data_IF_596426264698
#
_entry.id   IF_596426264698
#
_cell.length_a   1.000
_cell.length_b   1.000
_cell.length_c   1.000
_cell.angle_alpha   90.00
_cell.angle_beta   90.00
_cell.angle_gamma   90.00
#
_symmetry.space_group_name_H-M   'P 1'
#
loop_
_entity.id
_entity.type
_entity.pdbx_description
1 polymer ?
#
# COMPACT_ATOMS: atom_id res chain seq x y z
N UNK A 1 21.17 24.76 13.36
CA UNK A 1 20.11 25.47 14.33
C UNK A 1 18.70 24.50 14.58
N UNK A 2 18.53 23.98 15.60
CA UNK A 2 17.05 23.35 16.19
C UNK A 2 16.44 24.52 16.66
N UNK A 3 14.85 24.78 15.94
CA UNK A 3 14.01 25.45 15.98
C UNK A 3 13.06 24.06 17.06
N UNK A 4 13.14 24.96 18.16
CA UNK A 4 12.02 24.37 19.99
C UNK A 4 10.86 24.89 19.27
N UNK A 5 10.36 24.03 18.42
CA UNK A 5 8.64 24.26 18.40
C UNK A 5 7.89 23.57 19.53
N UNK A 6 7.55 24.45 19.99
CA UNK A 6 6.03 24.13 21.25
C UNK A 6 5.00 23.46 20.41
N UNK A 7 4.46 22.40 20.93
CA UNK A 7 3.54 21.35 20.41
C UNK A 7 2.14 21.97 20.63
N UNK A 8 1.89 23.10 20.37
CA UNK A 8 0.18 23.25 20.91
C UNK A 8 -0.57 22.57 20.02
N UNK A 9 -0.44 21.35 20.13
CA UNK A 9 -2.10 20.53 19.98
C UNK A 9 -3.57 21.19 20.61
N UNK A 10 -3.70 22.73 20.29
CA UNK A 10 -4.72 22.61 20.07
C UNK A 10 -5.67 22.41 19.18
N UNK A 11 -6.03 21.19 18.84
CA UNK A 11 -6.85 20.93 17.60
C UNK A 11 -7.89 21.70 17.01
N UNK A 12 -7.18 22.15 16.49
CA UNK A 12 -7.72 23.54 15.39
C UNK A 12 -9.32 22.84 14.73
N UNK A 13 -10.57 22.43 15.50
CA UNK A 13 -11.89 21.88 14.96
C UNK A 13 -11.67 23.21 13.52
N UNK A 14 -11.45 22.11 12.39
CA UNK A 14 -12.09 23.14 11.22
C UNK A 14 -13.72 23.12 11.14
N UNK A 15 -14.08 24.74 11.52
CA UNK A 15 -15.12 25.00 11.04
C UNK A 15 -15.54 24.65 9.48
N UNK A 16 -15.71 23.62 8.41
CA UNK A 16 -16.04 23.45 7.31
C UNK A 16 -17.22 24.72 7.31
N UNK A 17 -16.68 25.83 6.71
CA UNK A 17 -18.15 27.02 6.38
C UNK A 17 -19.32 26.11 5.52
N UNK A 18 -20.51 25.67 6.43
CA UNK A 18 -21.12 24.50 5.34
C UNK A 18 -21.53 25.25 4.18
N UNK A 19 -21.14 25.05 3.31
CA UNK A 19 -21.94 25.33 1.93
C UNK A 19 -23.13 24.23 2.29
N UNK A 20 -24.38 25.05 1.67
CA UNK A 20 -25.47 24.72 1.59
C UNK A 20 -25.36 24.16 -0.01
N UNK A 21 -25.06 23.09 -0.01
CA UNK A 21 -24.77 21.37 -1.15
C UNK A 21 -26.06 21.04 -1.66
N UNK A 22 -27.48 22.21 -1.01
CA UNK A 22 -28.97 21.70 -1.43
C UNK A 22 -28.52 22.67 -2.92
N UNK A 23 -29.48 21.70 -4.13
CA UNK A 23 -29.23 21.97 -5.30
C UNK A 23 -30.52 23.54 -5.83
N UNK A 24 -31.18 23.50 -4.43
CA UNK A 24 -32.03 25.38 -4.29
C UNK A 24 -30.89 26.65 -4.30
N UNK A 25 -29.68 25.72 -3.77
CA UNK A 25 -28.93 27.22 -4.11
C UNK A 25 -28.33 27.43 -5.39
N UNK A 26 -28.57 26.97 -6.50
CA UNK A 26 -28.07 26.65 -7.85
C UNK A 26 -28.59 27.93 -8.62
N UNK A 27 -28.01 28.81 -8.59
CA UNK A 27 -28.19 29.98 -9.19
C UNK A 27 -29.47 29.85 -10.63
N UNK A 28 -29.10 29.03 -11.46
CA UNK A 28 -30.39 28.29 -12.35
C UNK A 28 -31.97 28.02 -11.80
N UNK A 29 -31.60 27.25 -10.73
CA UNK A 29 -32.80 26.83 -10.32
C UNK A 29 -33.65 28.05 -9.15
N UNK A 30 -33.00 29.00 -8.67
CA UNK A 30 -33.07 30.04 -7.77
C UNK A 30 -34.18 30.81 -8.98
N UNK A 31 -33.15 31.03 -10.39
CA UNK A 31 -34.51 31.78 -11.46
C UNK A 31 -35.43 31.24 -11.79
N UNK A 32 -35.97 29.87 -11.60
CA UNK A 32 -36.71 29.19 -12.55
C UNK A 32 -38.22 28.92 -10.85
N UNK A 33 -37.63 29.35 -9.88
CA UNK A 33 -38.26 28.90 -8.65
C UNK A 33 -39.25 29.95 -8.22
N UNK A 34 -39.13 31.48 -8.48
CA UNK A 34 -40.03 32.95 -8.41
C UNK A 34 -41.20 32.84 -8.13
N UNK A 35 -41.82 31.35 -8.17
CA UNK A 35 -43.20 31.41 -7.98
C UNK A 35 -44.01 29.95 -7.71
N UNK A 36 -43.29 29.25 -7.02
CA UNK A 36 -43.79 27.55 -6.66
C UNK A 36 -43.21 27.76 -5.13
N UNK A 37 -44.32 27.94 -4.64
CA UNK A 37 -44.55 26.68 -3.36
C UNK A 37 -44.27 25.45 -2.96
N UNK A 38 -43.54 24.95 -3.68
CA UNK A 38 -43.02 23.61 -4.01
C UNK A 38 -43.00 23.48 -2.06
N UNK A 39 -43.93 23.09 -1.55
CA UNK A 39 -43.91 22.29 -0.13
C UNK A 39 -42.50 21.45 0.02
N UNK A 40 -41.42 22.04 0.41
CA UNK A 40 -40.49 20.69 0.48
C UNK A 40 -40.80 19.67 1.05
N UNK A 41 -40.65 18.33 0.55
CA UNK A 41 -41.11 17.13 0.15
C UNK A 41 -39.88 16.90 1.88
N UNK A 42 -40.79 16.79 2.63
CA UNK A 42 -40.39 16.07 3.79
C UNK A 42 -39.35 15.03 3.49
N UNK A 43 -39.74 14.01 2.57
CA UNK A 43 -38.88 13.10 2.78
C UNK A 43 -37.29 13.34 2.01
N UNK A 44 -37.29 14.84 1.40
CA UNK A 44 -36.17 15.28 0.74
C UNK A 44 -35.08 15.73 2.00
N UNK A 45 -36.23 16.13 3.51
CA UNK A 45 -35.10 17.32 4.26
C UNK A 45 -35.20 16.22 5.18
N UNK A 46 -35.33 14.97 5.25
CA UNK A 46 -34.94 13.71 6.35
C UNK A 46 -33.82 13.23 5.39
N UNK A 47 -33.63 13.36 4.27
CA UNK A 47 -32.64 12.04 3.32
C UNK A 47 -31.09 13.35 3.44
N UNK A 48 -31.30 14.98 3.37
CA UNK A 48 -30.69 15.60 3.87
C UNK A 48 -30.28 15.16 5.63
N UNK A 49 -30.95 15.52 6.07
CA UNK A 49 -30.43 15.22 7.83
C UNK A 49 -29.29 13.75 7.30
N UNK A 50 -30.21 12.80 7.45
CA UNK A 50 -29.26 11.58 7.26
C UNK A 50 -27.79 11.65 6.61
N UNK A 51 -27.65 12.70 5.47
CA UNK A 51 -26.96 12.35 4.31
C UNK A 51 -25.65 13.56 5.64
N UNK A 52 -26.03 14.33 6.10
CA UNK A 52 -24.88 15.62 7.04
C UNK A 52 -25.19 14.71 8.77
N UNK A 53 -25.85 13.33 8.96
CA UNK A 53 -25.17 12.62 10.04
C UNK A 53 -24.12 11.94 10.00
N UNK A 54 -24.44 11.11 8.72
CA UNK A 54 -23.28 9.82 8.00
C UNK A 54 -22.45 10.53 7.74
N UNK A 55 -21.96 11.74 7.49
CA UNK A 55 -20.94 12.82 7.45
C UNK A 55 -20.22 13.52 8.63
N UNK A 56 -20.93 13.36 9.98
CA UNK A 56 -20.36 13.63 11.07
C UNK A 56 -19.34 12.83 11.85
N UNK A 57 -18.96 11.64 11.23
CA UNK A 57 -17.96 10.59 11.65
C UNK A 57 -16.94 10.38 10.37
N UNK A 58 -16.85 11.01 9.56
CA UNK A 58 -15.79 10.67 8.15
C UNK A 58 -14.92 10.90 8.69
N UNK A 59 -13.59 10.94 8.40
CA UNK A 59 -12.15 11.04 8.55
C UNK A 59 -12.00 11.93 7.69
N UNK A 60 -11.42 13.09 7.66
CA UNK A 60 -10.84 14.46 6.85
C UNK A 60 -10.06 13.06 5.07
N UNK A 61 -9.26 12.32 5.30
CA UNK A 61 -8.49 11.30 4.84
C UNK A 61 -9.84 10.98 3.69
N UNK A 62 -10.81 10.15 4.20
CA UNK A 62 -11.98 10.17 3.59
C UNK A 62 -12.62 10.90 2.78
N UNK A 63 -13.07 12.14 2.96
CA UNK A 63 -13.71 13.53 2.41
C UNK A 63 -12.19 13.65 1.39
N UNK A 64 -11.18 13.71 1.22
CA UNK A 64 -10.07 14.11 0.47
C UNK A 64 -10.27 13.05 -0.49
N UNK A 65 -10.25 11.44 -0.22
CA UNK A 65 -10.31 10.35 -1.28
C UNK A 65 -11.85 10.58 -2.27
N UNK A 66 -12.75 11.48 -1.75
CA UNK A 66 -14.52 12.09 -2.73
C UNK A 66 -13.78 13.01 -3.33
N UNK A 67 -13.13 13.77 -3.01
CA UNK A 67 -12.94 15.07 -3.56
C UNK A 67 -12.96 14.76 -5.06
N UNK A 68 -14.27 15.32 -5.74
CA UNK A 68 -14.51 15.77 -7.17
C UNK A 68 -13.75 16.21 -8.09
N UNK A 69 -12.93 17.00 -6.97
CA UNK A 69 -11.57 17.79 -8.07
C UNK A 69 -10.56 16.90 -8.26
N UNK A 70 -10.24 15.75 -7.30
CA UNK A 70 -9.56 15.10 -8.29
C UNK A 70 -9.53 13.29 -8.84
N UNK A 71 -10.98 13.62 -9.23
CA UNK A 71 -11.42 12.31 -10.17
C UNK A 71 -10.55 12.48 -11.54
N UNK A 72 -10.47 11.49 -12.39
CA UNK A 72 -9.79 11.78 -13.75
C UNK A 72 -10.85 12.20 -14.80
N UNK A 73 -12.16 12.19 -14.33
CA UNK A 73 -12.95 13.52 -15.48
C UNK A 73 -13.09 14.56 -14.97
N UNK A 74 -12.60 14.69 -13.89
CA UNK A 74 -12.73 16.34 -13.74
C UNK A 74 -11.74 16.99 -15.02
N UNK A 75 -12.74 17.79 -15.84
CA UNK A 75 -12.03 18.83 -16.44
C UNK A 75 -11.67 20.05 -16.22
N UNK A 76 -10.50 20.83 -15.74
CA UNK A 76 -10.34 22.29 -15.42
C UNK A 76 -11.32 23.28 -16.48
N UNK A 77 -10.97 22.71 -17.88
CA UNK A 77 -11.31 23.40 -19.05
C UNK A 77 -13.38 23.55 -18.64
N UNK A 78 -13.88 22.36 -18.13
CA UNK A 78 -15.61 22.49 -18.06
C UNK A 78 -15.81 22.68 -16.71
N UNK A 79 -15.27 22.45 -15.90
CA UNK A 79 -15.49 22.80 -14.20
C UNK A 79 -14.64 23.98 -13.41
N UNK A 80 -13.94 25.12 -14.58
CA UNK A 80 -13.61 26.53 -14.06
C UNK A 80 -12.51 25.85 -12.70
N UNK A 81 -12.35 27.04 -12.57
CA UNK A 81 -10.79 27.44 -11.02
C UNK A 81 -11.45 26.28 -9.89
N UNK A 82 -10.69 25.70 -9.25
CA UNK A 82 -10.93 25.36 -8.07
C UNK A 82 -10.76 26.22 -6.69
N UNK A 83 -11.90 26.25 -6.14
CA UNK A 83 -11.98 26.62 -5.00
C UNK A 83 -11.03 26.77 -4.30
N UNK A 84 -10.42 27.81 -3.73
CA UNK A 84 -8.93 28.02 -2.75
C UNK A 84 -8.99 26.77 -1.12
N UNK A 85 -10.70 27.12 -0.81
CA UNK A 85 -11.12 26.42 0.24
C UNK A 85 -11.44 24.54 -0.24
N UNK A 86 -11.77 24.37 -1.47
CA UNK A 86 -11.67 22.95 -2.05
C UNK A 86 -10.41 21.90 -1.14
N UNK A 87 -11.37 21.15 -0.84
CA UNK A 87 -10.18 19.95 -0.32
C UNK A 87 -9.58 19.03 -1.48
N UNK A 88 -8.55 18.87 -1.10
CA UNK A 88 -7.95 18.36 -2.38
C UNK A 88 -6.84 16.93 -2.15
N UNK A 89 -6.60 16.44 -2.81
CA UNK A 89 -5.35 15.47 -2.34
C UNK A 89 -4.15 15.66 -1.89
N UNK A 90 -3.80 16.71 -3.13
CA UNK A 90 -2.52 17.91 -2.89
C UNK A 90 -2.49 18.32 -1.61
N UNK A 91 -3.54 18.74 -1.13
CA UNK A 91 -3.79 19.79 -0.32
C UNK A 91 -3.79 18.95 1.27
N UNK A 92 -4.54 17.91 1.40
CA UNK A 92 -4.51 16.90 2.22
C UNK A 92 -3.43 15.61 2.31
N UNK A 93 -2.00 15.91 1.21
CA UNK A 93 -1.12 15.02 1.08
C UNK A 93 -0.27 16.08 1.81
N UNK A 94 0.09 17.25 1.74
CA UNK A 94 0.71 18.45 2.07
C UNK A 94 0.97 18.72 3.80
N UNK A 95 -0.72 18.50 4.00
CA UNK A 95 -0.88 18.98 5.54
C UNK A 95 -0.65 17.18 6.31
N UNK A 96 -0.63 16.39 5.81
CA UNK A 96 0.02 15.13 6.58
C UNK A 96 1.24 14.93 6.42
N UNK A 97 2.10 15.32 5.00
CA UNK A 97 3.54 15.51 5.85
C UNK A 97 4.27 16.12 6.79
N UNK A 98 3.46 17.45 6.91
CA UNK A 98 3.94 18.13 7.93
C UNK A 98 3.43 17.83 8.98
N UNK A 99 2.28 17.11 9.55
CA UNK A 99 2.30 16.75 10.69
C UNK A 99 2.74 15.40 10.78
N UNK A 100 3.15 14.58 10.00
CA UNK A 100 4.17 13.37 10.69
C UNK A 100 5.13 13.78 11.04
N UNK A 101 5.38 13.18 11.92
CA UNK A 101 7.11 13.00 12.38
C UNK A 101 7.99 12.10 11.62
N UNK A 102 9.55 12.34 12.00
CA UNK A 102 9.99 10.93 11.43
C UNK A 102 10.41 10.09 12.49
N UNK A 103 10.09 10.01 13.84
CA UNK A 103 10.18 8.88 14.40
C UNK A 103 8.84 7.80 14.04
N UNK A 104 7.52 9.07 14.28
CA UNK A 104 6.33 8.12 12.82
C UNK A 104 6.53 7.39 11.98
N UNK A 105 6.93 7.98 11.35
CA UNK A 105 7.24 7.31 9.81
C UNK A 105 8.15 6.38 10.13
N UNK A 106 9.45 6.34 10.65
CA UNK A 106 10.12 4.89 10.70
C UNK A 106 9.53 4.04 11.56
N UNK A 107 9.13 3.88 12.58
CA UNK A 107 8.04 3.08 13.13
C UNK A 107 7.06 2.72 12.65
N UNK A 108 6.15 3.17 11.90
CA UNK A 108 5.54 2.75 11.27
C UNK A 108 5.62 2.15 10.11
N UNK A 109 6.31 2.59 9.28
CA UNK A 109 6.90 1.70 8.15
C UNK A 109 7.69 0.54 8.58
N UNK A 110 8.55 0.90 10.02
CA UNK A 110 9.11 -0.41 10.02
C UNK A 110 8.36 -1.83 10.64
N UNK A 111 6.98 -1.21 11.12
CA UNK A 111 5.95 -2.43 11.84
C UNK A 111 6.05 -2.60 10.59
N UNK A 112 5.41 -1.90 9.33
CA UNK A 112 4.84 -2.27 8.00
C UNK A 112 5.61 -3.26 7.58
N UNK A 113 6.74 -3.34 7.27
CA UNK A 113 7.77 -3.90 6.86
C UNK A 113 7.79 -5.67 7.50
N UNK A 114 7.89 -5.15 8.95
CA UNK A 114 7.35 -6.63 9.42
C UNK A 114 6.23 -7.18 9.16
N UNK A 115 5.65 -6.98 9.37
CA UNK A 115 4.07 -7.48 9.43
C UNK A 115 3.69 -8.11 7.64
N UNK A 116 4.53 -7.36 7.01
CA UNK A 116 4.62 -7.77 5.30
C UNK A 116 5.40 -8.81 5.07
N UNK A 117 6.63 -8.99 5.80
CA UNK A 117 7.12 -10.19 6.05
C UNK A 117 6.82 -11.41 6.42
N UNK A 118 6.01 -11.12 7.71
CA UNK A 118 5.56 -12.60 8.19
C UNK A 118 4.06 -12.81 7.78
N UNK A 119 3.53 -11.89 7.06
CA UNK A 119 2.34 -12.13 6.20
C UNK A 119 3.19 -13.19 4.66
N UNK A 120 3.82 -12.63 4.17
CA UNK A 120 4.48 -13.64 3.70
C UNK A 120 4.61 -15.50 3.79
N UNK A 121 5.03 -15.75 5.11
CA UNK A 121 5.26 -16.78 5.23
C UNK A 121 3.46 -17.59 5.50
N UNK A 122 2.81 -16.81 5.80
CA UNK A 122 1.35 -17.46 5.54
C UNK A 122 1.34 -18.09 3.53
N UNK A 123 1.49 -16.80 2.46
CA UNK A 123 1.69 -17.40 1.42
C UNK A 123 3.20 -18.53 1.61
N UNK A 124 3.59 -18.71 1.76
CA UNK A 124 5.18 -19.85 1.38
C UNK A 124 4.49 -21.15 2.01
N UNK A 125 3.84 -21.09 3.52
CA UNK A 125 3.02 -22.11 3.90
C UNK A 125 1.78 -23.04 3.06
N UNK A 126 0.92 -21.55 2.48
CA UNK A 126 -0.09 -22.18 1.79
C UNK A 126 0.02 -22.95 0.17
N UNK A 127 1.13 -22.63 -0.21
CA UNK A 127 2.17 -22.85 -1.29
C UNK A 127 2.80 -23.82 -1.48
N UNK A 128 3.25 -25.10 0.06
CA UNK A 128 3.87 -25.87 0.26
C UNK A 128 2.57 -26.86 0.66
N UNK A 129 1.92 -26.56 1.02
CA UNK A 129 0.45 -27.55 1.89
C UNK A 129 -0.39 -28.17 0.27
N UNK A 130 -0.22 -26.84 -0.57
CA UNK A 130 -1.24 -27.44 -2.22
C UNK A 130 0.55 -28.10 -3.26
N UNK A 131 1.36 -28.05 -2.50
CA UNK A 131 2.50 -29.03 -3.36
C UNK A 131 2.60 -30.03 -2.59
N UNK A 132 2.45 -30.67 -1.68
CA UNK A 132 2.50 -31.62 -0.66
C UNK A 132 1.28 -32.96 -1.19
N UNK A 133 1.88 -33.64 -1.64
CA UNK A 133 0.73 -34.88 -2.94
C UNK A 133 0.79 -34.75 -3.78
N UNK A 134 1.50 -33.65 -4.42
CA UNK A 134 1.44 -33.44 -6.12
C UNK A 134 2.86 -34.16 -6.25
N UNK A 135 2.60 -34.64 -7.56
CA UNK A 135 4.29 -35.35 -8.01
C UNK A 135 4.49 -34.76 -9.38
N UNK A 136 5.47 -35.01 -10.50
CA UNK A 136 6.23 -34.44 -11.83
C UNK A 136 6.36 -33.25 -11.77
N UNK A 137 5.59 -32.69 -13.22
CA UNK A 137 5.17 -31.56 -13.86
C UNK A 137 4.27 -30.60 -13.10
N UNK A 138 3.35 -31.03 -11.79
CA UNK A 138 2.28 -30.06 -11.18
C UNK A 138 3.10 -29.37 -10.55
N UNK A 139 3.92 -30.44 -9.49
CA UNK A 139 4.92 -30.42 -8.25
C UNK A 139 6.03 -29.30 -8.92
N UNK A 140 6.64 -29.31 -10.53
CA UNK A 140 7.86 -28.24 -10.48
C UNK A 140 6.37 -27.10 -10.74
N UNK A 141 5.02 -26.98 -11.49
CA UNK A 141 4.98 -25.23 -11.15
C UNK A 141 4.62 -24.61 -10.19
N UNK A 142 4.36 -25.67 -9.04
CA UNK A 142 3.48 -25.05 -7.70
C UNK A 142 4.61 -25.07 -7.16
N UNK A 143 5.87 -24.92 -7.34
CA UNK A 143 7.37 -24.89 -6.45
C UNK A 143 7.85 -23.72 -7.25
N UNK A 144 8.42 -23.73 -8.27
CA UNK A 144 9.35 -22.73 -9.18
C UNK A 144 8.46 -21.81 -9.98
N UNK A 145 7.12 -21.28 -9.96
CA UNK A 145 6.23 -20.26 -10.47
C UNK A 145 5.29 -19.55 -9.27
N UNK A 146 4.72 -20.53 -9.23
CA UNK A 146 3.51 -20.47 -7.95
C UNK A 146 3.96 -19.94 -7.07
N UNK A 147 4.83 -20.49 -5.90
CA UNK A 147 5.40 -20.09 -4.74
C UNK A 147 5.98 -18.75 -4.75
N UNK A 148 7.02 -18.85 -5.87
CA UNK A 148 7.72 -17.21 -6.01
C UNK A 148 6.49 -15.99 -6.33
N UNK A 149 5.72 -15.86 -6.89
CA UNK A 149 4.57 -15.30 -7.29
C UNK A 149 3.57 -14.98 -5.98
N UNK A 150 3.19 -15.69 -5.68
CA UNK A 150 2.36 -15.43 -4.04
C UNK A 150 3.28 -15.19 -3.19
N UNK A 151 4.65 -15.45 -2.86
CA UNK A 151 5.27 -14.79 -1.99
C UNK A 151 5.93 -13.55 -2.21
N UNK A 152 6.55 -12.64 -3.27
CA UNK A 152 6.64 -11.81 -3.75
C UNK A 152 5.64 -10.48 -3.65
N UNK A 153 4.86 -11.14 -4.04
CA UNK A 153 3.33 -10.35 -4.29
C UNK A 153 3.16 -10.21 -2.61
N UNK A 154 3.50 -11.36 -1.93
CA UNK A 154 2.91 -10.94 -0.07
C UNK A 154 4.24 -9.97 0.82
N UNK A 155 5.19 -10.32 0.35
CA UNK A 155 6.31 -9.28 1.06
C UNK A 155 6.23 -7.93 0.92
N UNK A 156 5.54 -7.79 0.05
CA UNK A 156 5.41 -6.10 -0.77
C UNK A 156 4.37 -5.50 -0.65
N UNK A 157 2.76 -6.19 -0.37
CA UNK A 157 1.71 -5.84 -0.50
C UNK A 157 1.06 -4.99 0.54
N UNK A 158 1.78 -4.96 2.29
CA UNK A 158 1.52 -4.11 3.10
C UNK A 158 2.36 -2.78 3.10
N UNK A 159 3.61 -3.34 1.93
CA UNK A 159 4.12 -2.15 1.40
C UNK A 159 3.66 -1.00 0.51
N UNK A 160 2.99 -1.80 -0.52
CA UNK A 160 1.96 -1.51 -1.61
C UNK A 160 0.88 -0.32 -0.80
N UNK A 161 0.32 -1.32 -0.32
CA UNK A 161 -0.87 -0.95 0.92
C UNK A 161 -0.52 0.47 1.36
N UNK A 162 0.65 0.58 2.08
CA UNK A 162 0.85 2.00 2.45
C UNK A 162 1.28 2.92 1.68
N UNK A 163 2.03 3.03 0.58
CA UNK A 163 1.92 3.73 -0.76
C UNK A 163 0.73 4.17 -1.14
N UNK A 164 -0.12 3.39 -1.29
CA UNK A 164 -1.66 3.87 -1.76
C UNK A 164 -1.82 4.78 -0.80
N UNK A 165 -2.68 4.02 0.25
CA UNK A 165 -3.36 4.81 1.39
C UNK A 165 -2.03 6.14 2.17
N UNK A 166 -1.13 5.04 2.75
CA UNK A 166 -0.34 6.57 3.55
C UNK A 166 0.74 6.96 2.75
N UNK A 167 1.34 7.72 1.84
CA UNK A 167 1.99 7.90 0.93
C UNK A 167 3.76 8.71 1.82
N UNK A 168 2.58 9.76 2.57
CA UNK A 168 3.12 10.58 3.42
C UNK A 168 4.11 9.76 4.53
N UNK A 169 3.77 8.39 5.14
CA UNK A 169 4.11 7.95 5.96
C UNK A 169 6.01 7.43 5.43
N UNK A 170 6.03 7.85 4.35
CA UNK A 170 7.40 7.49 3.83
C UNK A 170 8.19 8.70 3.26
N UNK A 171 9.34 9.09 3.99
CA UNK A 171 10.10 10.24 4.02
C UNK A 171 10.86 10.43 2.61
N UNK A 172 11.85 9.02 2.21
CA UNK A 172 12.69 9.09 0.85
C UNK A 172 12.30 8.38 0.49
N UNK A 173 13.19 7.97 -0.70
CA UNK A 173 13.11 6.90 -1.46
C UNK A 173 14.06 5.56 -1.21
N UNK A 174 15.43 5.97 -0.31
CA UNK A 174 15.86 5.12 0.56
C UNK A 174 15.65 4.39 2.01
N UNK A 175 14.09 5.40 2.25
CA UNK A 175 13.86 4.41 3.50
C UNK A 175 12.76 3.16 2.74
N UNK A 176 12.19 3.71 1.87
CA UNK A 176 11.37 2.53 1.23
C UNK A 176 11.98 1.32 0.78
N UNK A 177 13.50 1.72 0.14
CA UNK A 177 14.37 0.85 0.03
C UNK A 177 14.68 -0.49 1.29
N UNK A 178 14.73 0.75 2.15
CA UNK A 178 15.81 0.12 3.52
C UNK A 178 14.38 -1.30 4.13
N UNK A 179 13.01 -0.67 4.32
CA UNK A 179 11.86 -1.26 5.06
C UNK A 179 11.41 -2.31 3.95
N UNK A 180 12.04 -2.13 2.60
CA UNK A 180 11.47 -3.16 1.98
C UNK A 180 12.48 -4.72 1.80
N UNK A 181 13.91 -4.01 2.01
CA UNK A 181 15.11 -4.75 2.26
C UNK A 181 14.80 -5.92 3.84
N UNK A 182 14.29 -5.10 4.44
CA UNK A 182 14.08 -5.49 5.97
C UNK A 182 12.78 -7.11 6.32
N UNK A 183 11.78 -6.32 5.47
CA UNK A 183 10.47 -7.21 4.75
C UNK A 183 11.14 -8.87 4.17
N UNK A 184 12.16 -8.17 3.38
CA UNK A 184 12.47 -9.54 3.08
C UNK A 184 13.45 -10.73 4.36
N UNK A 185 14.14 -9.36 4.59
CA UNK A 185 14.91 -10.09 5.58
C UNK A 185 13.75 -11.19 6.91
N UNK A 186 12.86 -10.07 6.95
CA UNK A 186 11.88 -11.10 7.96
C UNK A 186 11.37 -11.64 7.67
N UNK A 187 11.11 -12.14 6.45
CA UNK A 187 10.52 -13.27 5.44
C UNK A 187 11.68 -14.48 5.89
N UNK A 188 12.63 -13.91 5.25
CA UNK A 188 13.75 -15.31 5.05
C UNK A 188 14.43 -15.79 6.11
N UNK A 189 14.05 -15.02 7.83
CA UNK A 189 14.50 -15.33 8.61
C UNK A 189 13.41 -16.49 9.41
N UNK A 190 12.16 -16.28 9.38
CA UNK A 190 11.60 -17.03 9.84
C UNK A 190 10.74 -18.37 8.86
N UNK A 191 11.05 -17.79 7.54
CA UNK A 191 11.14 -19.09 6.42
C UNK A 191 12.54 -20.09 6.92
N UNK A 192 13.12 -19.71 7.03
CA UNK A 192 14.51 -20.07 7.60
C UNK A 192 14.27 -21.41 8.50
N UNK A 193 13.88 -20.82 9.88
CA UNK A 193 13.25 -21.42 11.01
C UNK A 193 12.74 -22.66 10.85
N UNK A 194 11.22 -22.11 9.93
CA UNK A 194 10.88 -23.25 9.77
C UNK A 194 11.32 -24.69 8.74
N UNK A 195 12.12 -24.03 8.01
CA UNK A 195 12.86 -25.20 6.90
C UNK A 195 13.82 -26.29 8.17
N UNK A 196 14.71 -25.56 8.52
CA UNK A 196 15.76 -26.28 9.50
C UNK A 196 15.19 -26.64 11.00
N UNK A 197 13.61 -26.29 11.32
CA UNK A 197 13.38 -27.50 12.79
C UNK A 197 12.08 -28.08 12.51
N UNK A 198 10.84 -27.82 11.36
CA UNK A 198 10.10 -28.86 10.56
C UNK A 198 10.16 -29.37 9.48
N UNK A 199 10.80 -28.80 8.58
CA UNK A 199 10.23 -29.49 6.98
C UNK A 199 11.62 -30.61 6.61
N UNK A 200 13.40 -30.25 7.49
CA UNK A 200 13.99 -30.50 6.95
C UNK A 200 14.33 -31.51 8.52
N UNK A 201 14.43 -33.16 8.89
CA UNK A 201 15.33 -33.48 9.57
C UNK A 201 16.58 -33.69 9.42
N UNK A 202 17.44 -33.57 10.89
CA UNK A 202 18.41 -33.42 10.94
C UNK A 202 19.47 -32.58 9.98
N UNK A 203 19.33 -30.99 9.59
CA UNK A 203 20.09 -30.67 8.72
C UNK A 203 21.16 -30.62 8.89
N UNK A 204 21.92 -30.50 7.49
CA UNK A 204 23.24 -30.71 7.69
C UNK A 204 23.96 -29.20 7.88
N UNK A 205 25.19 -29.38 8.56
CA UNK A 205 25.71 -27.31 8.88
C UNK A 205 25.96 -26.73 7.47
N UNK A 206 26.35 -27.66 6.32
CA UNK A 206 26.16 -26.70 4.78
C UNK A 206 24.94 -26.16 4.78
N UNK A 207 23.64 -27.05 4.64
CA UNK A 207 22.11 -26.81 4.68
C UNK A 207 21.50 -25.42 5.46
N UNK A 208 22.34 -25.38 6.74
CA UNK A 208 22.19 -24.09 7.83
C UNK A 208 22.79 -23.05 7.12
N UNK A 209 24.36 -23.27 7.13
CA UNK A 209 24.56 -22.31 6.12
C UNK A 209 24.32 -21.69 5.14
N UNK A 210 23.58 -22.69 4.11
CA UNK A 210 23.27 -21.79 2.75
C UNK A 210 21.78 -21.14 2.57
N UNK A 211 20.86 -21.61 3.53
CA UNK A 211 19.48 -21.17 3.46
C UNK A 211 19.85 -19.76 4.83
N UNK A 212 21.01 -19.57 5.27
CA UNK A 212 21.60 -18.05 6.42
C UNK A 212 21.84 -17.23 5.43
N UNK A 213 22.67 -17.49 4.41
CA UNK A 213 23.68 -16.86 3.61
C UNK A 213 22.67 -16.82 2.19
N UNK A 214 22.53 -17.44 1.10
CA UNK A 214 22.15 -17.71 0.00
C UNK A 214 20.36 -16.89 0.16
N UNK A 215 19.32 -18.38 0.46
CA UNK A 215 18.05 -17.97 0.39
C UNK A 215 18.13 -16.64 1.13
N UNK A 216 18.63 -16.54 1.88
CA UNK A 216 18.08 -14.74 3.33
C UNK A 216 18.68 -13.45 1.80
N UNK A 217 19.91 -13.60 1.18
CA UNK A 217 20.47 -13.08 0.41
C UNK A 217 19.37 -12.63 -0.98
N UNK A 218 18.92 -13.88 -0.80
CA UNK A 218 17.72 -13.80 -2.27
C UNK A 218 16.65 -13.06 -2.11
N UNK A 219 15.64 -13.26 -1.07
CA UNK A 219 14.34 -12.50 -0.56
C UNK A 219 14.70 -11.53 -0.08
N UNK A 220 15.96 -10.94 0.08
CA UNK A 220 16.06 -9.60 0.62
C UNK A 220 16.45 -9.24 -0.39
N UNK A 221 17.30 -9.47 -1.64
CA UNK A 221 17.33 -8.77 -3.11
C UNK A 221 16.58 -8.72 -3.56
N UNK A 222 15.45 -9.66 -4.14
CA UNK A 222 14.11 -9.46 -4.55
C UNK A 222 12.80 -8.68 -3.83
N UNK A 223 12.90 -9.04 -3.00
CA UNK A 223 11.91 -7.85 -2.52
C UNK A 223 12.47 -6.55 -2.50
N UNK A 224 13.85 -6.05 -2.41
CA UNK A 224 14.79 -4.88 -2.59
C UNK A 224 14.23 -4.71 -4.36
N UNK A 225 14.64 -5.66 -4.87
CA UNK A 225 14.22 -5.20 -6.35
C UNK A 225 12.50 -4.48 -6.78
N UNK A 226 11.73 -5.86 -5.80
CA UNK A 226 9.84 -5.10 -5.76
C UNK A 226 9.97 -3.89 -5.29
N UNK A 227 10.78 -3.09 -4.64
CA UNK A 227 10.55 -2.19 -3.96
C UNK A 227 10.74 -1.09 -4.60
N UNK A 228 12.07 -1.05 -5.84
CA UNK A 228 12.40 -0.22 -6.75
C UNK A 228 10.87 0.46 -6.69
N UNK A 229 10.11 -0.60 -7.39
CA UNK A 229 8.58 -0.29 -8.29
C UNK A 229 7.60 0.93 -7.20
N UNK A 230 7.46 -0.09 -5.70
CA UNK A 230 6.96 0.92 -5.21
C UNK A 230 7.61 2.25 -4.42
N UNK A 231 8.90 2.67 -4.77
CA UNK A 231 9.82 3.49 -5.00
C UNK A 231 9.35 4.65 -6.00
N UNK A 232 9.14 4.26 -7.19
CA UNK A 232 8.76 4.85 -8.81
C UNK A 232 7.27 5.20 -8.23
N UNK A 233 6.30 4.75 -7.82
CA UNK A 233 4.43 4.96 -7.34
C UNK A 233 4.88 6.07 -6.22
N UNK A 234 5.69 5.57 -5.48
CA UNK A 234 5.79 6.87 -4.21
C UNK A 234 6.28 8.18 -4.97
N UNK A 235 7.52 8.40 -5.67
CA UNK A 235 7.53 9.37 -6.01
C UNK A 235 7.02 10.18 -6.96
N UNK A 236 6.13 9.38 -8.20
CA UNK A 236 4.47 9.95 -8.72
C UNK A 236 3.96 10.50 -8.08
N UNK A 237 3.77 10.07 -6.93
CA UNK A 237 2.27 10.62 -6.11
C UNK A 237 2.88 12.07 -5.14
N UNK A 238 4.33 12.04 -4.40
CA UNK A 238 4.49 12.78 -4.38
C UNK A 238 5.41 14.70 -4.98
N UNK A 239 5.16 13.96 -6.16
CA UNK A 239 5.39 15.24 -7.27
C UNK A 239 4.14 15.47 -8.11
N UNK A 240 3.42 15.20 -7.80
CA UNK A 240 1.94 15.11 -9.11
C UNK A 240 0.93 15.58 -7.60
N UNK A 241 0.75 15.17 -6.75
CA UNK A 241 -0.38 15.40 -5.79
C UNK A 241 -1.48 14.76 -5.99
N UNK A 242 -1.38 13.73 -6.44
CA UNK A 242 -1.87 12.55 -7.39
C UNK A 242 -2.15 11.03 -6.90
N UNK A 243 -3.19 10.33 -6.73
CA UNK A 243 -3.30 8.91 -6.37
C UNK A 243 -2.25 8.23 -6.67
N UNK A 244 -1.92 7.08 -6.51
CA UNK A 244 -0.51 5.96 -6.33
C UNK A 244 -1.43 5.00 -7.58
N UNK A 245 -0.79 4.81 -8.19
CA UNK A 245 -0.35 4.14 -9.61
C UNK A 245 0.19 2.88 -9.76
N UNK A 246 -0.59 1.29 -9.23
CA UNK A 246 0.13 0.33 -8.99
C UNK A 246 0.80 -0.21 -10.37
N UNK A 247 0.36 0.12 -11.27
CA UNK A 247 1.01 -0.16 -12.73
C UNK A 247 2.46 0.17 -12.81
N UNK A 248 2.58 1.03 -12.06
CA UNK A 248 4.11 1.27 -12.35
C UNK A 248 5.22 0.55 -11.73
N UNK A 249 4.73 -0.38 -10.50
CA UNK A 249 5.91 -1.06 -9.80
C UNK A 249 6.06 -2.49 -10.76
N UNK A 250 4.66 -2.70 -11.39
CA UNK A 250 4.39 -4.34 -12.17
C UNK A 250 5.75 -4.86 -12.62
N UNK A 251 6.52 -4.42 -13.48
CA UNK A 251 7.52 -4.67 -13.72
C UNK A 251 9.01 -4.93 -13.03
N UNK A 252 8.87 -4.66 -11.84
CA UNK A 252 9.74 -4.62 -10.89
C UNK A 252 9.45 -5.58 -9.84
N UNK A 253 7.81 -5.96 -9.51
CA UNK A 253 7.61 -6.97 -9.11
C UNK A 253 8.11 -8.03 -10.26
N UNK A 254 7.19 -7.88 -10.92
CA UNK A 254 7.40 -8.86 -12.40
C UNK A 254 9.46 -9.58 -12.41
N UNK A 255 10.08 -8.72 -12.60
CA UNK A 255 11.38 -8.93 -12.42
C UNK A 255 11.88 -9.86 -10.98
N UNK A 256 11.49 -9.61 -10.00
CA UNK A 256 11.97 -9.73 -8.35
C UNK A 256 11.34 -11.56 -8.90
N UNK A 257 9.93 -11.87 -9.01
CA UNK A 257 9.16 -12.74 -9.19
C UNK A 257 9.92 -13.91 -10.23
N UNK A 258 10.87 -12.95 -11.66
CA UNK A 258 11.24 -14.03 -12.24
C UNK A 258 12.75 -14.65 -12.13
N UNK A 259 13.34 -13.86 -11.27
CA UNK A 259 14.82 -14.12 -10.50
C UNK A 259 14.24 -15.13 -9.02
N UNK A 260 13.56 -14.74 -8.59
CA UNK A 260 12.75 -15.99 -7.63
C UNK A 260 12.65 -17.67 -7.85
N UNK A 261 12.04 -17.60 -9.25
CA UNK A 261 11.33 -18.39 -9.54
C UNK A 261 12.63 -19.12 -10.46
N UNK A 262 13.83 -18.48 -10.58
CA UNK A 262 14.74 -19.11 -11.56
C UNK A 262 15.75 -19.46 -10.93
N UNK A 263 16.22 -19.35 -9.73
CA UNK A 263 16.70 -20.18 -9.00
C UNK A 263 15.77 -21.03 -7.69
N UNK A 264 14.24 -20.97 -7.27
CA UNK A 264 14.16 -22.12 -7.20
C UNK A 264 13.78 -23.44 -8.25
N UNK A 265 14.09 -23.04 -9.50
CA UNK A 265 13.86 -23.91 -10.57
C UNK A 265 15.48 -24.74 -10.86
N UNK A 266 16.34 -24.09 -10.48
CA UNK A 266 18.09 -24.46 -10.46
C UNK A 266 17.72 -25.55 -9.12
N UNK A 267 17.44 -24.91 -8.29
CA UNK A 267 17.23 -25.89 -7.14
C UNK A 267 16.46 -27.05 -7.13
N UNK A 268 15.58 -27.10 -7.82
CA UNK A 268 14.33 -28.54 -8.23
C UNK A 268 15.30 -29.07 -9.16
N UNK A 269 15.54 -28.67 -10.34
CA UNK A 269 16.26 -29.64 -11.09
C UNK A 269 17.95 -29.96 -10.60
N UNK A 270 18.87 -29.54 -9.63
CA UNK A 270 20.18 -30.12 -9.15
C UNK A 270 19.25 -31.11 -7.92
N UNK A 271 18.44 -30.88 -7.31
CA UNK A 271 17.51 -32.13 -6.49
C UNK A 271 17.12 -32.94 -7.40
N UNK A 272 16.56 -33.23 -8.27
CA UNK A 272 16.09 -34.24 -8.88
C UNK A 272 17.04 -34.77 -9.92
N UNK A 273 18.49 -34.29 -9.91
CA UNK A 273 19.97 -34.97 -10.61
C UNK A 273 20.51 -35.96 -9.63
N UNK A 274 19.81 -35.52 -8.26
CA UNK A 274 21.00 -36.06 -6.77
C UNK A 274 21.67 -34.88 -6.66
N UNK A 275 22.03 -33.78 -7.67
CA UNK A 275 23.44 -33.13 -6.88
C UNK A 275 23.44 -32.70 -5.72
N UNK A 276 22.04 -32.52 -4.81
CA UNK A 276 21.84 -31.46 -3.92
C UNK A 276 20.60 -32.50 -3.16
#
# INVERSE_FOLDING_TARGET
MARKGQNNKQGKKWKLGGRDHSIHAEPTMAAMTGNLDAKKDQTQSQAHTKVDDDHLGESFAAEAERSVFDEPTYSKELGGEIPENALTYEKFLAEQLEATSALESWVSTGIMAACSGLFAVVGALMSNSTAFGMTGQIQFFAVVIFAPVVEEVMKTSLLLWGVEQKPYLFRSPKQLMIIGAFSGLVFASVENVLYLKVYIDDPSPFIVLWRWTVCVGLHTTTTAIATLGLVKIWQRVMRTGQFARAELGARYLFIAILLHALYNGSMYFLGVFGLF
#
